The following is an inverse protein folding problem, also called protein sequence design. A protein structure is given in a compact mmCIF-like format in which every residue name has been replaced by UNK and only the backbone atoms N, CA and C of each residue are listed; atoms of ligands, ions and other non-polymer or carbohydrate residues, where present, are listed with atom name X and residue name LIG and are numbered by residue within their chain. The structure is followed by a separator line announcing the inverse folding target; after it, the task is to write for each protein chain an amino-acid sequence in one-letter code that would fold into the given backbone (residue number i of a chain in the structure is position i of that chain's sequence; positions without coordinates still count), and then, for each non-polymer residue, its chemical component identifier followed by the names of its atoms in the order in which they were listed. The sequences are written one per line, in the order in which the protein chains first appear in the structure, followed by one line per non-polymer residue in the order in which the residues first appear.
data_IF_407071608472
#
_entry.id   IF_407071608472
#
_cell.length_a   1.000
_cell.length_b   1.000
_cell.length_c   1.000
_cell.angle_alpha   90.00
_cell.angle_beta   90.00
_cell.angle_gamma   90.00
#
_symmetry.space_group_name_H-M   'P 1'
#
loop_
_entity.id
_entity.type
_entity.pdbx_description
1 polymer ?
#
# COMPACT_ATOMS: atom_id res chain seq x y z
N UNK A 1 -12.69 13.32 2.95
CA UNK A 1 -13.59 13.99 3.99
C UNK A 1 -12.02 15.03 4.38
N UNK A 2 -12.51 16.27 4.40
CA UNK A 2 -11.72 17.66 4.73
C UNK A 2 -10.60 17.28 5.21
N UNK A 3 -9.55 17.29 5.49
CA UNK A 3 -8.45 17.23 6.85
C UNK A 3 -7.12 18.31 6.47
N UNK A 4 -5.99 19.17 6.82
CA UNK A 4 -5.22 19.74 6.86
C UNK A 4 -3.99 19.19 7.13
N UNK A 5 -2.89 19.28 6.69
CA UNK A 5 -1.43 19.05 7.05
C UNK A 5 -1.08 20.15 7.92
N UNK A 6 -0.27 19.37 9.16
CA UNK A 6 0.62 20.01 10.15
C UNK A 6 1.86 20.15 9.22
N UNK A 7 3.01 21.32 9.84
CA UNK A 7 4.27 21.28 9.70
C UNK A 7 5.22 20.08 10.21
N UNK A 8 5.35 18.95 9.50
CA UNK A 8 6.26 18.12 10.04
C UNK A 8 6.82 17.00 8.97
N UNK A 9 6.05 16.73 7.63
CA UNK A 9 6.47 16.29 6.56
C UNK A 9 7.04 16.08 5.32
N UNK A 10 7.89 17.85 5.71
CA UNK A 10 8.99 18.30 4.52
C UNK A 10 8.12 19.10 3.92
N UNK A 11 8.52 20.13 2.71
CA UNK A 11 7.82 20.82 1.76
C UNK A 11 6.70 20.79 1.55
N UNK A 12 5.74 21.35 1.63
CA UNK A 12 4.57 21.51 0.76
C UNK A 12 4.32 21.77 -0.41
N UNK A 13 3.86 20.92 -1.54
CA UNK A 13 3.48 21.20 -2.84
C UNK A 13 2.03 22.20 -3.02
N UNK A 14 1.93 23.27 -3.03
CA UNK A 14 1.51 24.77 -3.25
C UNK A 14 0.81 24.96 -1.76
N UNK A 15 1.63 24.41 -0.73
CA UNK A 15 1.15 24.81 0.55
C UNK A 15 0.36 23.60 1.25
N UNK A 16 -0.35 23.26 0.56
CA UNK A 16 -1.19 21.81 0.82
C UNK A 16 -0.98 20.77 0.65
N UNK A 17 -0.07 19.84 0.13
CA UNK A 17 0.41 18.42 0.66
C UNK A 17 1.63 18.32 0.72
N UNK A 18 2.18 17.52 1.52
CA UNK A 18 3.08 17.20 1.94
C UNK A 18 4.01 16.70 0.54
N UNK A 19 5.26 16.97 0.10
CA UNK A 19 5.49 16.42 -1.30
C UNK A 19 6.14 14.58 -0.84
N UNK A 20 6.56 13.94 0.34
CA UNK A 20 7.05 12.82 1.22
C UNK A 20 5.85 12.05 0.21
N UNK A 21 4.60 12.35 0.82
CA UNK A 21 3.04 11.55 0.82
C UNK A 21 2.93 11.14 -0.11
N UNK A 22 2.60 11.86 -1.31
CA UNK A 22 2.50 11.31 -2.64
C UNK A 22 3.72 10.08 -3.33
N UNK A 23 5.46 10.98 -2.98
CA UNK A 23 5.56 10.16 -3.73
C UNK A 23 5.85 8.48 -2.89
N UNK A 24 5.79 8.75 -1.29
CA UNK A 24 5.75 7.51 -1.04
C UNK A 24 4.67 6.78 -0.83
N UNK A 25 3.45 6.96 -1.83
CA UNK A 25 2.02 6.67 -2.18
C UNK A 25 2.67 5.71 -2.85
N UNK A 26 3.08 6.29 -3.96
CA UNK A 26 3.14 5.85 -5.56
C UNK A 26 4.45 4.68 -5.25
N UNK A 27 5.79 4.67 -4.55
CA UNK A 27 6.74 3.87 -4.50
C UNK A 27 6.17 3.46 -3.73
N UNK A 28 5.48 2.99 -2.85
CA UNK A 28 4.49 1.70 -1.96
C UNK A 28 3.67 0.93 -3.20
N UNK A 29 3.26 1.32 -3.34
CA UNK A 29 1.89 1.33 -4.50
C UNK A 29 2.54 0.27 -5.61
N UNK A 30 3.53 0.60 -5.55
CA UNK A 30 4.49 0.29 -7.22
C UNK A 30 5.23 -1.18 -6.68
N UNK A 31 5.38 -1.14 -5.25
CA UNK A 31 6.05 -2.52 -4.87
C UNK A 31 4.75 -3.27 -3.99
N UNK A 32 3.91 -2.89 -3.89
CA UNK A 32 2.81 -4.28 -3.69
C UNK A 32 2.59 -4.31 -4.98
N UNK A 33 2.14 -3.73 -6.33
CA UNK A 33 1.56 -4.47 -7.26
C UNK A 33 2.57 -5.18 -7.61
N UNK A 34 3.94 -4.87 -7.67
CA UNK A 34 4.95 -6.31 -8.22
C UNK A 34 4.97 -7.33 -7.48
N UNK A 35 4.89 -6.91 -5.98
CA UNK A 35 4.36 -8.52 -5.14
C UNK A 35 3.30 -9.28 -5.54
N UNK A 36 2.02 -8.81 -5.68
CA UNK A 36 1.00 -8.90 -6.43
C UNK A 36 0.96 -9.75 -7.57
N UNK A 37 1.53 -9.36 -8.84
CA UNK A 37 1.50 -9.38 -10.13
C UNK A 37 2.56 -10.14 -10.15
N UNK A 38 3.75 -10.74 -9.47
CA UNK A 38 4.75 -11.55 -9.48
C UNK A 38 4.23 -12.76 -8.79
N UNK A 39 4.02 -12.73 -7.67
CA UNK A 39 3.18 -13.66 -6.69
C UNK A 39 2.33 -14.96 -7.32
N UNK A 40 1.08 -13.86 -8.18
CA UNK A 40 -0.38 -14.71 -9.13
C UNK A 40 0.63 -15.11 -10.17
N UNK A 41 1.42 -14.32 -10.71
CA UNK A 41 2.44 -14.87 -11.97
C UNK A 41 2.71 -16.37 -11.99
N UNK A 42 2.77 -16.76 -10.63
CA UNK A 42 3.20 -18.48 -10.26
C UNK A 42 1.77 -19.72 -10.53
N UNK A 43 0.76 -18.93 -10.53
CA UNK A 43 -0.65 -19.63 -10.00
C UNK A 43 -0.77 -20.22 -11.41
N UNK A 44 -0.92 -21.45 -11.45
CA UNK A 44 -1.55 -22.11 -12.84
C UNK A 44 -3.14 -21.53 -13.48
N UNK A 45 -3.88 -20.45 -13.11
CA UNK A 45 -4.73 -20.34 -13.74
C UNK A 45 -4.54 -18.63 -14.27
N UNK A 46 -5.98 -18.62 -15.34
CA UNK A 46 -5.67 -17.80 -16.46
C UNK A 46 -5.04 -16.42 -16.38
N UNK A 47 -4.43 -15.78 -17.49
CA UNK A 47 -3.41 -14.46 -17.17
C UNK A 47 -4.85 -13.20 -16.74
N UNK A 48 -5.74 -13.37 -17.36
CA UNK A 48 -6.74 -11.95 -17.34
C UNK A 48 -7.15 -12.22 -15.38
N UNK A 49 -7.59 -13.51 -14.89
CA UNK A 49 -7.60 -13.71 -13.48
C UNK A 49 -6.41 -12.93 -13.01
N UNK A 50 -5.43 -13.57 -13.38
CA UNK A 50 -3.66 -12.96 -12.40
C UNK A 50 -4.00 -11.79 -12.30
N UNK A 51 -4.41 -10.80 -13.82
CA UNK A 51 -4.72 -9.31 -13.90
C UNK A 51 -4.93 -8.96 -13.01
N UNK A 52 -6.03 -8.71 -13.46
CA UNK A 52 -7.57 -8.93 -12.02
C UNK A 52 -6.60 -9.01 -10.71
N UNK A 53 -6.33 -10.32 -10.28
CA UNK A 53 -6.00 -10.28 -8.91
C UNK A 53 -5.10 -9.55 -8.29
N UNK A 54 -3.73 -8.95 -9.31
CA UNK A 54 -2.70 -8.64 -9.08
C UNK A 54 -3.17 -6.89 -8.31
N UNK A 55 -3.83 -6.49 -9.70
CA UNK A 55 -4.63 -5.02 -9.22
C UNK A 55 -5.61 -5.08 -7.94
N UNK A 56 -5.90 -5.91 -7.80
CA UNK A 56 -7.23 -5.59 -6.33
C UNK A 56 -6.28 -6.07 -5.26
N UNK A 57 -5.37 -7.42 -5.36
CA UNK A 57 -4.48 -7.35 -4.07
C UNK A 57 -3.43 -6.38 -3.89
N UNK A 58 -2.71 -6.12 -4.77
CA UNK A 58 -1.97 -4.74 -4.68
C UNK A 58 -2.73 -3.61 -4.40
N UNK A 59 -4.02 -3.63 -4.38
CA UNK A 59 -4.57 -2.43 -4.19
C UNK A 59 -4.94 -2.42 -2.35
N UNK A 60 -5.18 -3.56 -2.45
CA UNK A 60 -5.37 -3.95 -0.63
C UNK A 60 -3.96 -3.87 -0.15
N UNK A 61 -3.19 -4.54 -0.62
CA UNK A 61 -1.92 -4.12 0.16
C UNK A 61 -1.42 -2.74 0.73
N UNK A 62 -1.55 -1.99 -0.49
CA UNK A 62 -1.74 -0.10 -0.56
C UNK A 62 -2.58 0.46 0.68
N UNK A 63 -3.93 -0.29 0.45
CA UNK A 63 -4.87 0.45 1.42
C UNK A 63 -4.32 0.02 2.59
N UNK A 64 -3.78 -1.71 3.23
CA UNK A 64 -3.54 -2.21 4.05
C UNK A 64 -2.52 -0.93 5.02
N UNK A 65 -1.80 -0.84 4.25
CA UNK A 65 -0.43 0.61 4.71
C UNK A 65 -1.20 1.46 5.36
N UNK A 66 -2.38 2.14 4.18
CA UNK A 66 -3.16 3.24 4.58
C UNK A 66 -4.00 3.11 6.42
N UNK A 67 -4.66 1.93 6.24
CA UNK A 67 -5.29 1.17 7.95
C UNK A 67 -4.09 1.73 9.13
N UNK A 68 -2.86 1.36 9.28
CA UNK A 68 -1.72 1.58 9.91
C UNK A 68 -1.56 2.87 9.91
N UNK A 69 -0.86 3.37 9.20
CA UNK A 69 -0.04 4.96 8.73
C UNK A 69 -1.03 5.67 9.20
N UNK A 70 -2.50 6.05 8.70
CA UNK A 70 -3.10 7.31 9.16
C UNK A 70 -3.67 7.26 10.67
N UNK A 71 -4.24 6.42 11.41
CA UNK A 71 -4.16 6.43 12.71
C UNK A 71 -2.97 7.17 13.59
N UNK A 72 -2.03 6.25 12.80
CA UNK A 72 -0.31 5.96 13.37
C UNK A 72 0.37 7.98 12.98
N UNK A 73 -0.80 8.79 12.27
CA UNK A 73 -0.10 10.09 12.07
C UNK A 73 -0.97 11.47 12.34
N UNK A 74 -2.28 10.87 12.71
CA UNK A 74 -3.61 11.69 12.98
C UNK A 74 -3.67 11.54 14.81
N UNK A 75 -3.68 10.38 15.39
CA UNK A 75 -4.03 10.03 16.68
C UNK A 75 -2.85 10.28 18.07
N UNK A 76 -1.61 10.73 17.32
CA UNK A 76 -0.38 10.66 18.24
C UNK A 76 -0.66 12.25 19.17
N UNK A 77 0.25 12.28 19.85
CA UNK A 77 0.17 13.13 21.26
C UNK A 77 0.95 14.97 19.93
N UNK A 78 1.76 14.78 19.06
CA UNK A 78 1.91 15.28 17.59
C UNK A 78 1.46 14.77 16.95
N UNK A 79 -0.22 14.94 16.36
CA UNK A 79 -0.32 15.05 14.47
C UNK A 79 0.57 15.31 13.89
N UNK A 80 0.19 14.94 12.78
CA UNK A 80 0.97 15.70 11.55
C UNK A 80 -0.58 15.39 10.76
N UNK A 81 -1.56 15.46 10.84
CA UNK A 81 -2.72 15.53 9.93
C UNK A 81 -3.99 15.67 10.88
N UNK A 82 -4.77 16.71 10.96
CA UNK A 82 -6.18 16.79 11.84
C UNK A 82 -7.12 17.00 10.62
N UNK A 83 -7.66 15.82 11.09
CA UNK A 83 -9.58 15.03 10.15
C UNK A 83 -10.58 16.35 11.20
N UNK A 84 -10.78 17.51 10.01
CA UNK A 84 -11.98 18.32 10.61
C UNK A 84 -13.14 17.91 10.75
N UNK A 85 -13.97 16.43 10.28
CA UNK A 85 -14.62 15.76 10.34
C UNK A 85 -14.50 14.45 11.17
N UNK A 86 -15.00 14.22 12.46
CA UNK A 86 -13.82 12.81 12.85
C UNK A 86 -15.33 11.48 12.73
N UNK A 87 -14.29 11.00 11.77
CA UNK A 87 -15.06 9.45 11.08
C UNK A 87 -14.45 8.70 12.11
N UNK A 88 -15.77 7.85 12.33
CA UNK A 88 -15.69 6.47 12.62
C UNK A 88 -14.52 5.77 13.27
N UNK A 89 -13.60 5.66 12.21
CA UNK A 89 -12.08 4.61 12.69
C UNK A 89 -10.95 6.16 12.48
N UNK A 90 -10.80 6.04 13.76
CA UNK A 90 -9.69 6.63 14.86
C UNK A 90 -9.73 8.16 13.59
N UNK A 91 -11.15 9.18 13.76
CA UNK A 91 -10.88 10.27 13.44
C UNK A 91 -11.17 10.18 11.48
N UNK A 92 -11.29 8.78 10.81
CA UNK A 92 -11.32 9.26 9.46
C UNK A 92 -12.54 8.13 8.93
N UNK A 93 -13.36 9.09 7.90
CA UNK A 93 -14.28 8.55 7.73
C UNK A 93 -14.11 7.27 6.30
N UNK A 94 -14.70 6.19 6.80
CA UNK A 94 -14.80 5.12 5.25
C UNK A 94 -14.46 5.21 4.16
N UNK A 95 -15.25 6.48 3.55
CA UNK A 95 -15.15 6.62 2.43
C UNK A 95 -13.71 7.30 2.06
N UNK A 96 -12.71 7.21 2.68
CA UNK A 96 -11.67 7.74 2.08
C UNK A 96 -10.44 6.23 1.61
N UNK A 97 -10.96 5.50 2.69
CA UNK A 97 -10.64 3.74 2.38
C UNK A 97 -11.09 3.24 0.87
N UNK A 98 -12.46 3.64 0.50
CA UNK A 98 -12.92 3.50 -0.82
C UNK A 98 -12.36 4.51 -1.44
N UNK A 99 -12.07 5.91 -1.40
CA UNK A 99 -11.23 6.44 -1.98
C UNK A 99 -9.88 6.14 -2.56
N UNK A 100 -9.12 5.80 -1.19
CA UNK A 100 -7.80 5.07 -1.92
C UNK A 100 -7.46 3.56 -2.48
N UNK A 101 -8.21 2.80 -1.76
CA UNK A 101 -8.95 1.71 -2.88
C UNK A 101 -8.90 2.11 -4.33
N UNK A 102 -10.11 2.59 -4.96
CA UNK A 102 -10.42 2.44 -6.27
C UNK A 102 -9.07 3.66 -6.73
N UNK A 103 -8.46 4.63 -5.70
CA UNK A 103 -7.14 4.99 -6.85
C UNK A 103 -5.98 4.46 -6.90
N UNK A 104 -6.22 3.52 -5.82
CA UNK A 104 -5.35 2.33 -5.64
C UNK A 104 -5.15 1.17 -7.61
N UNK A 105 -6.43 0.86 -7.76
CA UNK A 105 -6.90 0.40 -8.78
C UNK A 105 -6.83 0.57 -9.59
N UNK A 106 -7.29 2.27 -9.41
CA UNK A 106 -6.67 2.98 -11.47
C UNK A 106 -5.52 3.14 -11.43
N UNK A 107 -4.37 3.57 -10.57
CA UNK A 107 -3.47 3.29 -10.42
C UNK A 107 -2.38 2.20 -11.27
N UNK A 108 -2.63 1.15 -11.00
CA UNK A 108 -2.33 -0.51 -10.85
C UNK A 108 -3.20 -0.56 -12.34
N UNK A 109 -4.61 -0.31 -12.51
CA UNK A 109 -4.80 -1.08 -14.15
C UNK A 109 -4.16 0.08 -15.26
N UNK A 110 -3.95 1.40 -14.55
CA UNK A 110 -3.22 2.20 -15.73
C UNK A 110 -1.65 1.32 -15.97
N UNK A 111 -1.08 0.64 -15.04
CA UNK A 111 -0.35 0.27 -14.98
C UNK A 111 0.08 -1.25 -15.79
N UNK A 112 -1.28 -2.03 -15.28
CA UNK A 112 -1.09 -2.63 -15.94
C UNK A 112 -1.32 -2.69 -17.58
N UNK A 113 -2.32 -2.11 -18.04
CA UNK A 113 -2.76 -1.58 -19.37
C UNK A 113 -1.20 -0.65 -20.01
N UNK A 114 -0.74 -0.39 -19.77
CA UNK A 114 0.80 0.38 -20.43
C UNK A 114 1.92 -0.84 -20.38
N UNK A 115 1.24 -1.86 -19.41
CA UNK A 115 2.14 -3.10 -19.50
C UNK A 115 2.05 -4.12 -20.72
N UNK A 116 0.92 -3.77 -20.92
CA UNK A 116 0.10 -4.90 -21.98
C UNK A 116 0.35 -4.20 -23.31
N UNK A 117 0.65 -3.33 -23.47
CA UNK A 117 1.42 -2.64 -24.65
C UNK A 117 3.08 -2.47 -25.03
N UNK A 118 3.64 -2.61 -23.70
CA UNK A 118 4.82 -3.17 -23.81
C UNK A 118 5.62 -4.19 -22.35
N UNK A 119 5.48 -5.45 -22.70
CA UNK A 119 5.79 -6.26 -21.94
C UNK A 119 7.11 -6.27 -20.93
N UNK A 120 6.78 -5.74 -20.13
CA UNK A 120 8.02 -5.82 -18.84
C UNK A 120 7.94 -7.29 -18.20
N UNK A 121 8.99 -8.08 -18.28
CA UNK A 121 9.42 -9.27 -17.69
C UNK A 121 10.03 -9.12 -16.59
N UNK A 122 9.63 -9.65 -15.40
CA UNK A 122 10.09 -9.34 -14.38
C UNK A 122 10.59 -10.63 -13.39
N UNK A 123 11.89 -10.50 -13.19
CA UNK A 123 12.04 -12.04 -12.10
C UNK A 123 11.82 -11.64 -10.77
N UNK A 124 11.26 -12.95 -10.29
CA UNK A 124 11.44 -13.50 -8.79
C UNK A 124 12.10 -12.66 -7.62
N UNK A 125 13.89 -12.52 -8.37
CA UNK A 125 14.95 -12.60 -7.93
C UNK A 125 14.65 -10.69 -7.54
N UNK A 126 14.34 -10.07 -8.65
CA UNK A 126 13.90 -8.68 -7.89
C UNK A 126 13.14 -8.43 -7.02
N UNK A 127 11.85 -9.15 -6.23
CA UNK A 127 11.35 -8.97 -5.63
C UNK A 127 11.76 -8.53 -4.10
N UNK A 128 13.34 -8.65 -3.74
CA UNK A 128 13.76 -8.35 -2.13
C UNK A 128 13.34 -6.82 -1.77
N UNK A 129 14.02 -6.08 -3.23
CA UNK A 129 13.46 -4.85 -2.73
C UNK A 129 11.87 -3.98 -2.59
N UNK A 130 11.53 -4.85 -3.65
CA UNK A 130 9.91 -4.43 -3.30
C UNK A 130 9.12 -4.77 -1.62
N UNK A 131 9.72 -5.86 -1.57
CA UNK A 131 9.21 -6.11 -0.52
C UNK A 131 10.30 -5.77 1.14
N UNK A 132 11.42 -5.85 0.74
CA UNK A 132 11.34 -4.59 1.77
C UNK A 132 10.83 -3.20 1.73
N UNK A 133 11.02 -2.45 1.07
CA UNK A 133 10.20 -1.23 1.03
C UNK A 133 9.13 -0.92 1.77
N UNK A 134 7.93 -2.44 1.10
CA UNK A 134 6.66 -2.31 1.59
C UNK A 134 6.90 -2.52 3.09
N UNK A 135 7.27 -3.93 3.24
CA UNK A 135 7.46 -4.44 4.70
C UNK A 135 7.94 -3.07 5.55
N UNK A 136 9.23 -2.30 5.16
CA UNK A 136 9.73 -1.37 6.30
C UNK A 136 9.10 0.04 6.44
N UNK A 137 8.19 0.51 5.25
CA UNK A 137 7.15 1.45 5.73
C UNK A 137 5.90 0.78 6.00
N UNK A 138 5.35 -0.51 6.33
CA UNK A 138 4.64 -0.89 6.94
C UNK A 138 4.79 -1.19 8.30
N UNK A 139 5.91 -1.35 8.49
CA UNK A 139 6.66 -2.23 10.45
C UNK A 139 6.98 -0.33 10.66
N UNK A 140 7.34 0.69 10.13
CA UNK A 140 7.31 2.04 10.42
C UNK A 140 6.13 2.48 11.09
N UNK A 141 4.62 2.59 10.08
CA UNK A 141 3.72 2.70 10.53
C UNK A 141 2.83 1.96 12.17
N UNK A 142 3.46 0.77 12.08
CA UNK A 142 2.68 -0.79 13.00
C UNK A 142 3.40 0.36 14.20
N UNK A 143 4.90 0.41 14.41
CA UNK A 143 5.94 1.01 15.33
C UNK A 143 5.25 2.01 15.96
N UNK A 144 4.63 3.39 14.91
CA UNK A 144 3.70 4.28 15.51
C UNK A 144 2.69 4.06 16.19
N UNK A 145 1.77 3.34 15.80
CA UNK A 145 0.54 3.26 16.09
C UNK A 145 0.54 2.31 17.42
N UNK A 146 1.74 1.12 17.39
CA UNK A 146 1.89 0.93 18.94
C UNK A 146 2.17 1.63 19.89
N UNK A 147 3.30 2.44 19.27
CA UNK A 147 3.67 3.36 20.53
C UNK A 147 2.38 4.79 20.97
N UNK A 148 1.40 4.52 20.27
CA UNK A 148 0.38 5.42 20.21
C UNK A 148 -0.90 4.74 20.88
N UNK A 149 -0.24 3.44 21.33
CA UNK A 149 -1.51 2.64 22.27
C UNK A 149 -2.70 1.92 20.92
N UNK A 150 -2.52 2.28 19.78
CA UNK A 150 -3.77 1.90 18.71
C UNK A 150 -3.11 0.65 18.51
N UNK A 151 -3.92 -0.32 18.47
CA UNK A 151 -3.74 -1.87 18.34
C UNK A 151 -4.76 -2.33 16.76
N UNK A 152 -5.95 -1.96 16.76
CA UNK A 152 -6.69 -2.63 15.80
C UNK A 152 -6.21 -2.30 14.17
N UNK A 153 -5.63 -1.10 13.87
CA UNK A 153 -5.24 -1.17 12.84
C UNK A 153 -3.93 -1.45 12.76
N UNK A 154 -2.99 -2.31 13.21
CA UNK A 154 -2.00 -3.06 13.36
C UNK A 154 -2.27 -4.60 12.93
N UNK A 155 -3.95 -4.92 13.60
CA UNK A 155 -3.98 -6.24 13.29
C UNK A 155 -4.77 -6.31 12.02
N UNK A 156 -5.24 -5.48 11.14
CA UNK A 156 -5.85 -4.87 10.00
C UNK A 156 -4.42 -4.86 8.94
N UNK A 157 -3.10 -4.15 10.00
CA UNK A 157 -1.93 -4.15 8.32
C UNK A 157 -1.15 -5.85 8.37
N UNK A 158 -1.61 -6.13 9.39
CA UNK A 158 -1.37 -8.06 9.69
C UNK A 158 -1.82 -8.96 8.67
N UNK A 159 -3.12 -8.53 8.73
CA UNK A 159 -3.85 -9.55 8.09
C UNK A 159 -4.55 -9.61 6.18
N UNK A 160 -4.23 -8.34 6.46
CA UNK A 160 -4.79 -7.74 5.11
C UNK A 160 -3.10 -6.89 4.44
N UNK A 161 -2.19 -7.25 5.24
CA UNK A 161 -1.06 -6.22 4.70
C UNK A 161 0.24 -7.27 4.30
N UNK A 162 0.86 -7.60 5.62
CA UNK A 162 1.99 -8.62 5.83
C UNK A 162 1.80 -9.89 5.30
N UNK A 163 0.67 -10.88 5.62
CA UNK A 163 0.42 -12.04 5.48
C UNK A 163 -0.03 -12.10 3.97
N UNK A 164 -0.38 -11.90 3.28
CA UNK A 164 -0.60 -11.86 1.94
C UNK A 164 0.53 -11.47 1.24
N UNK A 165 1.43 -10.06 1.63
CA UNK A 165 2.55 -9.73 0.91
C UNK A 165 3.85 -11.14 0.83
N UNK A 166 3.79 -11.80 2.01
CA UNK A 166 4.50 -12.75 2.24
C UNK A 166 4.54 -14.20 1.81
N UNK A 167 2.88 -14.37 1.64
CA UNK A 167 2.43 -15.89 1.16
C UNK A 167 2.81 -14.99 -0.27
N UNK A 168 2.38 -14.66 -1.31
CA UNK A 168 2.63 -13.76 -2.50
C UNK A 168 4.19 -13.90 -3.25
N UNK A 169 4.88 -13.51 -1.74
CA UNK A 169 6.43 -13.70 -2.12
C UNK A 169 7.03 -14.76 -2.31
N UNK A 170 6.26 -15.77 -1.48
CA UNK A 170 6.80 -17.03 -0.92
C UNK A 170 6.97 -18.04 -2.11
N UNK A 171 5.21 -17.59 -3.01
CA UNK A 171 5.23 -18.39 -3.61
C UNK A 171 6.09 -17.89 -4.85
N UNK A 172 6.11 -16.52 -5.34
CA UNK A 172 7.45 -16.17 -5.84
C UNK A 172 8.51 -16.82 -6.48
N UNK A 173 9.04 -16.68 -5.21
CA UNK A 173 10.02 -17.44 -4.87
C UNK A 173 10.19 -18.91 -4.91
N UNK A 174 9.38 -19.59 -5.13
CA UNK A 174 9.64 -21.02 -4.61
C UNK A 174 9.45 -21.70 -6.41
N UNK A 175 8.69 -20.97 -6.97
CA UNK A 175 8.76 -21.17 -8.67
C UNK A 175 9.66 -21.32 -9.45
N UNK A 176 10.18 -22.47 -9.64
CA UNK A 176 11.62 -22.25 -10.73
C UNK A 176 10.98 -21.18 -12.12
N UNK A 177 12.21 -20.69 -12.11
CA UNK A 177 12.71 -19.54 -13.29
C UNK A 177 11.93 -19.96 -14.56
N UNK A 178 11.34 -19.19 -15.25
CA UNK A 178 11.31 -20.58 -16.47
C UNK A 178 11.96 -19.79 -17.71
N UNK A 179 12.94 -20.87 -17.65
CA UNK A 179 14.22 -20.32 -18.64
C UNK A 179 13.81 -20.00 -20.00
#
# INVERSE_FOLDING_TARGET
GHYHYLSGLGYKIAGLVPFTIPLSWFYLGFSAYLIARVGLGTLSIPNWSKCLGAIAIGALLLTSWDFVLDPAMSQTNVPFWIWEQPGAFFGMPYQNFAGWLGTGILFMSVATLIWSFKPVTISSKSLDLPLAIYLSNLAFATIMSLASGIYTPVYLGLVLGILPALLLYKSAKSAPEAS
#
